data_IF_211825256568
#
_entry.id   IF_211825256568
#
_cell.length_a   1.000
_cell.length_b   1.000
_cell.length_c   1.000
_cell.angle_alpha   90.00
_cell.angle_beta   90.00
_cell.angle_gamma   90.00
#
_symmetry.space_group_name_H-M   'P 1'
#
loop_
_entity.id
_entity.type
_entity.pdbx_description
1 polymer ?
#
# COMPACT_ATOMS: atom_id res chain seq x y z
N UNK A 1 -29.53 -13.90 0.08
CA UNK A 1 -28.96 -12.82 -0.33
C UNK A 1 -28.53 -12.20 0.67
N UNK A 2 -27.24 -11.36 0.72
CA UNK A 2 -26.91 -10.89 1.80
C UNK A 2 -28.12 -9.11 1.76
N UNK A 3 -28.11 -8.51 2.83
CA UNK A 3 -27.89 -7.15 3.05
C UNK A 3 -27.00 -6.39 3.15
N UNK A 4 -27.08 -5.22 1.91
CA UNK A 4 -26.12 -3.90 2.40
C UNK A 4 -25.46 -3.46 3.33
N UNK A 5 -24.15 -3.23 3.35
CA UNK A 5 -23.75 -3.03 4.33
C UNK A 5 -23.31 -1.08 4.32
N UNK A 6 -24.17 -0.36 5.03
CA UNK A 6 -23.76 0.76 5.38
C UNK A 6 -22.01 1.53 4.58
N UNK A 7 -21.90 2.31 3.83
CA UNK A 7 -20.64 2.60 3.38
C UNK A 7 -19.23 3.43 4.46
N UNK A 8 -19.80 3.77 5.61
CA UNK A 8 -18.75 3.44 6.60
C UNK A 8 -18.40 2.72 7.06
N UNK A 9 -19.43 1.31 7.25
CA UNK A 9 -18.84 0.14 7.96
C UNK A 9 -18.44 -0.92 6.85
N UNK A 10 -18.94 -0.74 5.48
CA UNK A 10 -18.31 -1.34 4.23
C UNK A 10 -16.30 -0.79 4.05
N UNK A 11 -16.12 0.50 4.54
CA UNK A 11 -14.80 1.48 4.31
C UNK A 11 -13.78 0.41 5.41
N UNK A 12 -14.48 0.53 6.78
CA UNK A 12 -13.06 0.45 7.74
C UNK A 12 -13.02 -0.87 8.23
N UNK A 13 -12.14 -1.62 7.94
CA UNK A 13 -12.26 -2.83 8.30
C UNK A 13 -11.44 -3.81 7.43
N UNK A 14 -11.19 -5.25 7.86
CA UNK A 14 -10.62 -5.98 7.05
C UNK A 14 -10.92 -6.38 5.82
N UNK A 15 -12.88 -6.34 5.80
CA UNK A 15 -13.34 -6.09 4.28
C UNK A 15 -13.30 -5.74 3.65
N UNK A 16 -12.27 -4.56 3.58
CA UNK A 16 -12.02 -3.13 2.69
C UNK A 16 -10.68 -3.56 2.14
N UNK A 17 -10.25 -4.74 2.18
CA UNK A 17 -8.80 -5.04 2.09
C UNK A 17 -8.51 -5.95 0.96
N UNK A 18 -8.48 -5.74 -0.29
CA UNK A 18 -8.15 -6.35 -0.93
C UNK A 18 -6.29 -6.80 -1.48
N UNK A 19 -6.15 -8.07 -2.31
CA UNK A 19 -4.79 -8.37 -2.10
C UNK A 19 -3.88 -7.39 -2.90
N UNK A 20 -2.55 -6.86 -1.73
CA UNK A 20 -1.93 -5.28 -2.88
C UNK A 20 -1.16 -6.17 -3.65
N UNK A 21 -1.20 -5.53 -4.94
CA UNK A 21 -1.01 -5.51 -5.91
C UNK A 21 0.58 -4.74 -6.36
N UNK A 22 0.94 -3.54 -5.84
CA UNK A 22 1.99 -2.98 -6.73
C UNK A 22 2.87 -3.18 -6.42
N UNK A 23 3.71 -4.64 -5.58
CA UNK A 23 4.95 -5.00 -6.03
C UNK A 23 4.93 -6.15 -7.43
N UNK A 24 3.87 -6.52 -7.41
CA UNK A 24 4.23 -7.28 -8.70
C UNK A 24 3.81 -6.53 -9.82
N UNK A 25 2.99 -5.74 -9.39
CA UNK A 25 3.48 -4.85 -11.12
C UNK A 25 4.82 -3.92 -11.30
N UNK A 26 5.12 -3.79 -9.97
CA UNK A 26 6.63 -2.64 -10.23
C UNK A 26 7.79 -3.97 -10.65
N UNK A 27 7.05 -5.13 -9.82
CA UNK A 27 8.48 -6.41 -10.61
C UNK A 27 8.27 -6.70 -12.16
N UNK A 28 6.94 -6.93 -12.13
CA UNK A 28 6.91 -7.11 -14.03
C UNK A 28 7.35 -5.87 -14.64
N UNK A 29 6.96 -4.48 -14.21
CA UNK A 29 7.27 -3.75 -14.94
C UNK A 29 9.20 -3.03 -15.20
N UNK A 30 9.76 -3.61 -14.33
CA UNK A 30 11.18 -3.37 -13.70
C UNK A 30 12.04 -4.96 -14.67
N UNK A 31 11.30 -6.24 -14.97
CA UNK A 31 11.58 -6.94 -15.52
C UNK A 31 11.58 -6.71 -17.11
N UNK A 32 10.65 -6.11 -17.47
CA UNK A 32 10.28 -5.97 -18.85
C UNK A 32 11.38 -4.67 -19.28
N UNK A 33 11.65 -3.52 -18.24
CA UNK A 33 11.82 -2.39 -18.71
C UNK A 33 13.11 -1.44 -17.86
N UNK A 34 13.42 -2.27 -16.56
CA UNK A 34 14.58 -1.88 -15.77
C UNK A 34 15.84 -1.98 -16.47
N UNK A 35 16.34 -0.52 -15.46
CA UNK A 35 17.61 -0.83 -16.10
C UNK A 35 19.36 -0.43 -15.06
N UNK A 36 18.26 0.11 -13.95
CA UNK A 36 18.72 -0.41 -12.52
C UNK A 36 18.61 -1.68 -11.99
N UNK A 37 19.52 -2.57 -11.04
CA UNK A 37 19.51 -3.23 -10.38
C UNK A 37 18.57 -2.96 -9.29
N UNK A 38 17.57 -4.23 -9.07
CA UNK A 38 16.36 -4.23 -8.28
C UNK A 38 16.79 -3.79 -7.10
N UNK A 39 17.75 -4.30 -6.33
CA UNK A 39 18.01 -3.81 -4.99
C UNK A 39 18.37 -2.45 -4.60
N UNK A 40 18.88 -1.58 -5.55
CA UNK A 40 19.27 -0.34 -5.87
C UNK A 40 18.26 0.44 -5.40
N UNK A 41 16.71 0.01 -5.81
CA UNK A 41 15.96 0.99 -6.06
C UNK A 41 14.97 1.34 -4.78
N UNK A 42 15.25 0.61 -4.09
CA UNK A 42 14.69 0.17 -2.32
C UNK A 42 15.64 1.06 -1.36
N UNK A 43 16.93 1.30 -1.62
CA UNK A 43 17.61 2.42 -0.75
C UNK A 43 17.26 3.34 -0.15
N UNK A 44 16.53 4.35 -1.06
CA UNK A 44 16.48 5.88 -1.08
C UNK A 44 15.48 5.66 0.03
N UNK A 45 14.33 4.53 -0.04
CA UNK A 45 12.72 4.18 0.79
C UNK A 45 12.82 3.68 2.09
N UNK A 46 14.42 2.80 1.74
CA UNK A 46 14.60 2.33 3.47
C UNK A 46 15.13 2.81 4.23
N UNK A 47 15.91 3.91 3.64
CA UNK A 47 16.92 4.91 4.24
C UNK A 47 15.78 6.12 5.01
N UNK A 48 14.88 6.28 4.67
CA UNK A 48 13.65 7.33 4.99
C UNK A 48 13.18 6.50 5.75
N UNK A 49 12.66 5.04 5.46
CA UNK A 49 11.88 4.21 6.70
C UNK A 49 12.97 4.33 8.20
N UNK A 50 14.09 3.78 7.98
CA UNK A 50 14.84 3.60 9.07
C UNK A 50 15.22 4.94 10.00
N UNK A 51 16.06 5.94 9.34
CA UNK A 51 16.78 7.19 9.76
C UNK A 51 15.70 8.06 9.98
N UNK A 52 14.19 7.65 9.36
CA UNK A 52 13.09 9.33 8.92
C UNK A 52 13.15 10.42 8.93
N UNK A 53 12.05 10.42 8.09
CA UNK A 53 12.08 12.38 7.96
C UNK A 53 10.86 13.09 8.89
N UNK A 54 11.17 13.91 8.28
CA UNK A 54 10.56 15.42 9.45
C UNK A 54 8.79 15.06 8.63
N UNK A 55 8.17 15.08 9.80
CA UNK A 55 6.64 15.25 9.34
C UNK A 55 6.08 17.01 8.79
N UNK A 56 5.83 16.53 7.24
CA UNK A 56 5.29 18.22 6.61
C UNK A 56 4.50 18.66 7.61
N UNK A 57 3.81 19.73 7.05
CA UNK A 57 2.39 20.55 7.18
C UNK A 57 1.70 19.29 6.79
N UNK A 58 1.26 19.26 5.48
CA UNK A 58 0.74 18.40 4.81
C UNK A 58 0.24 16.71 5.79
N UNK A 59 1.48 16.40 5.83
CA UNK A 59 0.94 15.26 6.87
C UNK A 59 0.24 15.38 8.26
N UNK A 60 1.12 16.31 8.66
CA UNK A 60 0.39 16.74 9.79
C UNK A 60 -1.44 16.93 9.56
N UNK A 61 -1.61 17.83 9.00
CA UNK A 61 -3.00 18.17 8.50
C UNK A 61 -3.49 17.14 7.87
N UNK A 62 -3.19 16.01 7.46
CA UNK A 62 -3.71 14.56 6.61
C UNK A 62 -4.01 13.68 8.44
N UNK A 63 -2.71 13.80 9.02
CA UNK A 63 -2.94 13.31 10.74
C UNK A 63 -4.27 13.52 11.21
N UNK A 64 -4.18 15.03 11.22
CA UNK A 64 -5.50 15.48 12.21
C UNK A 64 -6.76 15.31 11.80
N UNK A 65 -6.33 15.57 10.43
CA UNK A 65 -8.20 14.89 9.66
C UNK A 65 -9.03 13.69 10.24
N UNK A 66 -8.08 12.69 10.15
CA UNK A 66 -8.18 11.86 10.10
C UNK A 66 -8.72 11.01 11.54
N UNK A 67 -10.11 10.47 11.11
CA UNK A 67 -11.14 10.60 12.65
C UNK A 67 -10.43 8.32 13.27
N UNK A 68 -9.80 7.38 12.26
CA UNK A 68 -9.79 6.36 12.19
C UNK A 68 -8.82 6.08 13.19
N UNK A 69 -7.12 6.87 13.08
CA UNK A 69 -6.39 6.66 13.07
C UNK A 69 -5.80 6.29 14.98
N UNK A 70 -6.96 7.34 15.61
CA UNK A 70 -6.74 6.54 17.12
C UNK A 70 -7.42 5.03 17.60
N UNK A 71 -7.88 4.46 16.57
CA UNK A 71 -8.39 3.49 16.56
C UNK A 71 -7.80 2.25 16.93
N UNK A 72 -6.83 2.25 15.49
CA UNK A 72 -5.61 1.74 15.47
C UNK A 72 -4.63 1.64 16.45
N UNK A 73 -4.23 0.72 17.79
CA UNK A 73 -3.17 0.84 18.06
C UNK A 73 -1.73 0.57 17.41
N UNK A 74 -2.11 0.25 16.26
CA UNK A 74 -0.71 0.34 15.29
C UNK A 74 -0.67 2.07 14.65
N UNK A 75 -1.46 1.98 14.35
CA UNK A 75 -1.52 3.49 13.81
C UNK A 75 -1.26 4.60 14.89
N UNK A 76 -2.13 4.60 16.08
CA UNK A 76 -1.99 5.89 16.80
C UNK A 76 -0.27 5.61 17.63
N UNK A 77 0.12 4.49 17.37
CA UNK A 77 1.43 4.84 18.10
C UNK A 77 2.61 5.08 16.76
N UNK A 78 2.06 5.21 15.54
CA UNK A 78 3.28 5.21 14.73
C UNK A 78 2.99 7.17 13.96
N UNK A 79 1.55 7.17 14.35
CA UNK A 79 0.83 8.78 14.09
C UNK A 79 0.92 9.71 14.94
N UNK A 80 0.43 9.55 16.64
CA UNK A 80 0.21 10.10 16.98
C UNK A 80 0.99 10.67 18.30
N UNK A 81 1.07 11.68 19.02
CA UNK A 81 2.13 11.76 20.33
C UNK A 81 1.45 10.85 21.39
N UNK A 82 2.15 10.56 22.52
CA UNK A 82 1.84 10.02 23.85
C UNK A 82 0.80 10.67 24.24
N UNK A 83 -0.29 11.62 23.96
CA UNK A 83 -1.26 12.36 24.10
C UNK A 83 -2.02 11.93 23.12
N UNK A 84 -2.20 10.97 22.25
CA UNK A 84 -2.62 11.21 21.58
C UNK A 84 -3.27 11.60 20.06
N UNK A 85 -2.48 13.22 20.43
CA UNK A 85 -2.37 14.11 19.62
C UNK A 85 -1.77 14.07 18.31
N UNK A 86 -2.17 14.77 16.49
CA UNK A 86 -1.49 14.43 15.36
C UNK A 86 0.05 14.62 15.56
N UNK A 87 1.29 14.25 15.17
CA UNK A 87 2.17 14.44 15.25
C UNK A 87 2.74 15.77 14.83
N UNK A 88 3.60 16.86 15.62
CA UNK A 88 4.05 17.89 15.23
C UNK A 88 4.71 17.86 13.94
N UNK A 89 4.34 18.97 13.28
CA UNK A 89 5.50 19.56 11.78
C UNK A 89 6.93 19.32 12.43
N UNK A 90 8.05 19.10 11.75
CA UNK A 90 9.15 18.91 12.15
C UNK A 90 9.82 17.59 12.81
N UNK A 91 8.58 16.42 14.00
CA UNK A 91 8.72 15.82 14.27
C UNK A 91 9.59 14.40 13.08
N UNK A 92 10.45 13.93 13.81
CA UNK A 92 11.37 12.61 12.86
C UNK A 92 10.56 11.85 12.98
N UNK A 93 9.51 11.16 12.19
CA UNK A 93 8.64 9.99 11.96
C UNK A 93 9.36 8.53 11.14
N UNK A 94 9.68 7.88 12.00
CA UNK A 94 10.32 6.67 11.45
C UNK A 94 9.91 5.14 11.60
N UNK A 95 10.19 4.14 10.39
CA UNK A 95 9.22 3.15 10.70
C UNK A 95 10.18 2.05 10.25
N UNK A 96 11.03 1.49 11.17
CA UNK A 96 12.02 0.77 11.22
C UNK A 96 11.47 -0.76 11.00
N UNK A 97 10.20 -1.14 10.78
CA UNK A 97 9.59 -2.52 10.94
C UNK A 97 9.08 -2.44 8.96
N UNK A 98 9.19 -1.22 9.02
CA UNK A 98 8.79 -0.83 7.03
C UNK A 98 10.15 -1.02 6.39
N UNK A 99 11.24 -0.53 7.09
CA UNK A 99 12.81 -0.60 6.27
C UNK A 99 13.12 -1.91 6.37
N UNK A 100 13.09 -2.90 7.68
CA UNK A 100 12.92 -4.28 7.47
C UNK A 100 12.71 -5.06 6.38
N UNK A 101 11.14 -4.63 6.33
CA UNK A 101 10.14 -5.31 5.53
C UNK A 101 10.83 -4.87 3.84
N UNK A 102 11.33 -3.57 3.17
CA UNK A 102 11.48 -3.27 2.15
C UNK A 102 13.41 -3.41 2.35
N UNK A 103 13.87 -4.05 2.80
CA UNK A 103 15.00 -4.14 2.77
C UNK A 103 15.17 -5.84 2.24
N UNK A 104 14.31 -6.72 3.21
CA UNK A 104 13.96 -8.32 2.69
C UNK A 104 13.45 -8.37 1.13
N UNK A 105 12.49 -7.14 0.22
CA UNK A 105 12.02 -7.60 -0.36
C UNK A 105 13.27 -6.74 -1.58
N UNK A 106 14.09 -6.03 -1.24
CA UNK A 106 15.29 -5.54 -1.98
C UNK A 106 16.43 -6.96 -2.06
N UNK A 107 16.74 -7.79 -1.38
CA UNK A 107 17.22 -8.69 -1.27
C UNK A 107 17.19 -9.81 -1.92
N UNK A 108 15.42 -10.35 -1.47
CA UNK A 108 15.03 -11.73 -1.54
C UNK A 108 13.86 -11.64 -2.62
N UNK A 109 13.79 -10.16 -3.49
CA UNK A 109 12.70 -9.84 -4.32
C UNK A 109 11.46 -9.86 -3.98
N UNK A 110 10.19 -9.61 -4.83
CA UNK A 110 8.76 -9.25 -4.07
C UNK A 110 8.55 -10.63 -3.43
N UNK A 111 8.94 -12.01 -3.41
CA UNK A 111 8.27 -13.10 -2.33
C UNK A 111 8.55 -12.70 -1.10
N UNK A 112 9.33 -12.01 -0.66
CA UNK A 112 9.53 -11.61 0.91
C UNK A 112 8.43 -10.97 1.01
N UNK A 113 7.79 -10.55 0.29
CA UNK A 113 5.73 -9.57 1.14
C UNK A 113 5.44 -10.49 0.43
N UNK A 114 5.04 -11.52 -0.36
CA UNK A 114 3.82 -12.51 -0.80
C UNK A 114 3.81 -13.46 -0.49
N UNK A 115 5.08 -13.88 0.67
CA UNK A 115 5.05 -15.31 1.64
C UNK A 115 5.15 -14.93 2.87
N UNK A 116 5.77 -16.23 3.30
CA UNK A 116 6.42 -16.23 4.99
C UNK A 116 5.09 -15.35 6.00
N UNK A 117 6.85 -14.83 6.68
CA UNK A 117 5.71 -13.92 7.99
C UNK A 117 5.22 -12.68 7.31
N UNK A 118 5.42 -12.12 6.59
CA UNK A 118 5.20 -10.19 5.84
C UNK A 118 3.63 -11.46 5.55
N UNK A 119 3.18 -11.85 4.75
CA UNK A 119 2.08 -12.57 3.85
C UNK A 119 1.17 -13.35 5.15
N UNK A 120 1.75 -13.76 6.18
CA UNK A 120 1.33 -14.02 7.13
C UNK A 120 1.01 -12.88 8.38
N UNK A 121 1.48 -12.16 8.56
CA UNK A 121 1.20 -10.79 9.23
C UNK A 121 -0.28 -10.22 8.66
N UNK A 122 -0.33 -10.02 7.37
CA UNK A 122 -1.45 -8.95 6.58
C UNK A 122 -2.29 -10.34 6.67
N UNK A 123 -2.38 -11.68 6.32
CA UNK A 123 -3.75 -12.66 6.78
C UNK A 123 -4.28 -12.42 8.31
N UNK A 124 -3.47 -12.30 9.10
CA UNK A 124 -3.92 -12.12 10.61
C UNK A 124 -4.65 -10.82 11.21
N UNK A 125 -3.74 -9.58 10.25
CA UNK A 125 -4.54 -8.02 10.87
C UNK A 125 -5.37 -8.00 9.90
N UNK A 126 -5.95 -8.58 9.07
CA UNK A 126 -7.08 -8.68 7.98
C UNK A 126 -8.23 -9.10 8.81
N UNK A 127 -7.77 -10.61 9.42
CA UNK A 127 -9.01 -11.49 9.96
C UNK A 127 -9.40 -10.91 11.11
N UNK A 128 -8.23 -10.43 12.03
CA UNK A 128 -8.05 -10.01 13.44
C UNK A 128 -9.02 -9.06 13.96
N UNK A 129 -9.19 -8.37 12.46
CA UNK A 129 -9.88 -6.98 12.53
C UNK A 129 -11.63 -7.01 13.39
N UNK A 130 -12.52 -6.28 13.94
CA UNK A 130 -13.51 -6.39 14.38
C UNK A 130 -14.76 -6.38 13.21
N UNK A 131 -14.38 -5.90 12.01
CA UNK A 131 -15.18 -5.90 11.08
C UNK A 131 -13.75 -7.28 10.33
N UNK A 132 -13.89 -8.54 9.76
CA UNK A 132 -12.74 -9.25 9.89
C UNK A 132 -12.90 -9.53 8.38
N UNK A 133 -11.85 -9.51 7.31
CA UNK A 133 -12.12 -9.74 6.26
C UNK A 133 -11.91 -11.27 5.98
N UNK A 134 -11.86 -11.19 4.38
CA UNK A 134 -11.82 -12.69 4.40
C UNK A 134 -10.32 -13.32 3.63
N UNK A 135 -9.32 -12.12 3.78
CA UNK A 135 -8.07 -12.91 3.01
C UNK A 135 -7.11 -14.04 3.30
N UNK A 136 -6.45 -14.61 2.88
CA UNK A 136 -5.73 -15.98 2.63
C UNK A 136 -4.28 -15.92 2.02
N UNK A 137 -3.57 -16.76 3.18
CA UNK A 137 -2.44 -16.99 2.29
C UNK A 137 -2.13 -17.34 1.02
N UNK A 138 -3.65 -18.25 0.19
CA UNK A 138 -4.01 -18.33 -1.47
C UNK A 138 -3.59 -17.61 -2.00
N UNK A 139 -4.41 -16.36 -1.08
CA UNK A 139 -4.98 -15.11 -2.32
C UNK A 139 -4.09 -14.40 -2.38
N UNK A 140 -2.74 -13.87 -1.13
CA UNK A 140 -1.79 -13.60 -1.04
C UNK A 140 -0.67 -14.42 -2.20
N UNK A 141 -0.29 -15.00 -2.07
CA UNK A 141 0.48 -15.85 -3.07
C UNK A 141 0.19 -16.26 -4.23
N UNK A 142 -1.12 -16.36 -4.84
CA UNK A 142 -2.05 -16.42 -5.98
C UNK A 142 -2.05 -15.32 -6.66
N UNK A 143 -1.57 -13.83 -6.42
CA UNK A 143 -1.64 -12.72 -6.46
C UNK A 143 -1.15 -13.04 -8.29
N UNK A 144 -1.46 -11.84 -8.99
CA UNK A 144 -0.71 -11.67 -10.51
C UNK A 144 -1.09 -10.53 -11.19
N UNK A 145 0.57 -9.92 -11.35
CA UNK A 145 -0.26 -8.07 -11.76
C UNK A 145 -0.34 -8.49 -13.95
N UNK A 146 -1.43 -7.95 -14.17
CA UNK A 146 -1.01 -8.33 -15.90
C UNK A 146 -1.26 -7.17 -16.66
N UNK A 147 -0.43 -7.25 -17.49
CA UNK A 147 0.07 -6.74 -18.73
C UNK A 147 -1.12 -6.31 -19.15
N UNK A 148 -1.59 -5.28 -19.54
CA UNK A 148 -2.98 -5.02 -21.10
C UNK A 148 -2.52 -3.78 -21.68
N UNK A 149 -3.12 -4.23 -22.95
CA UNK A 149 -2.84 -2.78 -23.90
C UNK A 149 -3.89 -2.01 -23.66
N UNK A 150 -2.78 -0.75 -23.70
CA UNK A 150 -3.71 0.57 -23.48
C UNK A 150 -5.24 0.73 -24.07
N UNK A 151 -5.95 1.42 -23.68
CA UNK A 151 -7.21 1.91 -24.29
C UNK A 151 -6.53 3.50 -24.87
N UNK A 152 -6.53 3.78 -26.28
CA UNK A 152 -6.85 4.73 -27.00
C UNK A 152 -7.49 5.01 -28.37
N UNK A 153 -7.30 6.35 -28.53
CA UNK A 153 -8.23 6.71 -29.31
C UNK A 153 -7.70 8.58 -29.90
N UNK A 154 -7.80 8.75 -31.24
CA UNK A 154 -6.89 10.03 -31.86
C UNK A 154 -8.16 10.90 -31.39
N UNK A 155 -7.45 12.51 -31.15
CA UNK A 155 -8.15 13.43 -30.78
C UNK A 155 -7.01 14.28 -31.46
N UNK A 156 -7.82 15.00 -32.52
CA UNK A 156 -7.41 15.62 -33.69
C UNK A 156 -6.55 15.25 -34.22
N UNK A 157 -5.02 16.13 -34.09
CA UNK A 157 -3.73 15.34 -34.32
C UNK A 157 -3.30 14.92 -34.06
N UNK A 158 -3.55 14.34 -32.68
CA UNK A 158 -2.75 13.64 -31.17
C UNK A 158 -3.17 11.89 -31.38
N UNK A 159 -3.06 11.32 -30.92
CA UNK A 159 -3.41 10.07 -30.35
C UNK A 159 -3.34 9.88 -28.87
N UNK A 160 -4.38 10.09 -28.23
CA UNK A 160 -4.45 9.61 -26.56
C UNK A 160 -4.91 8.66 -26.29
N UNK A 161 -4.18 8.33 -25.05
CA UNK A 161 -4.16 6.64 -24.74
C UNK A 161 -4.00 6.49 -22.80
N UNK A 162 -4.91 5.59 -22.78
CA UNK A 162 -5.24 6.07 -21.34
C UNK A 162 -5.64 4.26 -20.41
N UNK A 163 -5.88 4.21 -18.99
CA UNK A 163 -5.63 2.96 -18.40
C UNK A 163 -6.85 1.90 -19.28
N UNK A 164 -6.70 0.51 -19.48
CA UNK A 164 -7.92 -0.37 -20.12
C UNK A 164 -8.79 -0.55 -18.89
N UNK A 165 -10.22 -1.37 -18.90
CA UNK A 165 -10.40 -1.84 -17.94
C UNK A 165 -9.71 -3.08 -16.70
N UNK A 166 -9.04 -2.40 -15.71
CA UNK A 166 -10.46 -2.38 -14.68
C UNK A 166 -10.81 -0.89 -14.02
N UNK A 167 -9.39 -0.34 -14.93
CA UNK A 167 -9.77 1.79 -15.01
C UNK A 167 -10.83 1.77 -15.53
N UNK A 168 -12.00 2.65 -15.30
CA UNK A 168 -12.48 3.48 -16.40
C UNK A 168 -11.73 4.75 -16.78
N UNK A 169 -10.60 5.13 -16.53
CA UNK A 169 -10.40 6.42 -16.59
C UNK A 169 -10.27 6.42 -18.44
N UNK A 170 -9.33 5.71 -19.06
CA UNK A 170 -9.25 5.78 -20.62
C UNK A 170 -10.50 5.51 -21.07
N UNK A 171 -11.46 5.45 -20.71
CA UNK A 171 -13.14 5.19 -21.60
C UNK A 171 -13.82 6.27 -20.73
N UNK A 172 -14.13 6.69 -20.28
CA UNK A 172 -14.74 8.16 -19.94
C UNK A 172 -14.23 9.61 -20.19
#
# INVERSE_FOLDING_TARGET
>A
AGQPMAFADAQIGGLSVGVPGVLRALEMAHAQHGKLPWNELFQPAIQLARDGFPVSPRLHAQIASDKFIAQSPALAKYLLTAQGQPLPVGTLLKNPELALTLQAIADRGVDAFYQGAVAQGMVDQVNAHPNPGSLSLADISGYRAKERHPVCGDYKQWRVCGMPPPSSGGVA
#
